data_IF_750750737359
#
_entry.id   IF_750750737359
#
_cell.length_a   1.000
_cell.length_b   1.000
_cell.length_c   1.000
_cell.angle_alpha   90.00
_cell.angle_beta   90.00
_cell.angle_gamma   90.00
#
_symmetry.space_group_name_H-M   'P 1'
#
loop_
_entity.id
_entity.type
_entity.pdbx_description
1 polymer ?
#
# COMPACT_ATOMS: atom_id res chain seq x y z
N UNK A 1 -4.94 -30.22 -40.34
CA UNK A 1 -4.57 -29.93 -42.35
C UNK A 1 -3.50 -28.71 -41.77
N UNK A 2 -2.48 -29.12 -41.86
CA UNK A 2 -1.14 -28.10 -41.35
C UNK A 2 -0.76 -26.92 -42.67
N UNK A 3 -1.07 -25.38 -42.63
CA UNK A 3 -0.96 -24.70 -43.54
C UNK A 3 -0.19 -23.59 -43.44
N UNK A 4 1.30 -24.76 -43.59
CA UNK A 4 2.53 -23.64 -43.96
C UNK A 4 2.19 -22.67 -44.57
N UNK A 5 3.10 -21.29 -43.75
CA UNK A 5 2.60 -19.91 -44.53
C UNK A 5 4.61 -19.37 -44.59
N UNK A 6 4.69 -19.29 -45.59
CA UNK A 6 6.12 -19.03 -45.84
C UNK A 6 6.63 -17.32 -45.53
N UNK A 7 7.33 -17.13 -43.90
CA UNK A 7 7.60 -16.01 -43.42
C UNK A 7 8.60 -15.10 -44.28
N UNK A 8 7.47 -14.38 -44.59
CA UNK A 8 8.23 -13.11 -45.34
C UNK A 8 7.02 -11.70 -45.22
N UNK A 9 6.22 -11.94 -45.24
CA UNK A 9 5.21 -11.08 -44.40
C UNK A 9 4.65 -10.71 -43.72
N UNK A 10 4.71 -10.81 -42.66
CA UNK A 10 4.17 -10.08 -41.10
C UNK A 10 5.26 -8.72 -40.72
N UNK A 11 4.54 -7.65 -40.52
CA UNK A 11 5.28 -7.05 -39.48
C UNK A 11 4.62 -6.67 -38.07
N UNK A 12 5.70 -6.75 -36.81
CA UNK A 12 5.05 -6.29 -35.96
C UNK A 12 3.64 -5.61 -35.72
N UNK A 13 2.37 -6.04 -35.28
CA UNK A 13 1.08 -5.10 -34.95
C UNK A 13 0.20 -5.90 -35.36
N UNK A 14 0.36 -7.04 -36.51
CA UNK A 14 -0.62 -7.52 -37.50
C UNK A 14 -1.73 -8.43 -36.63
N UNK A 15 -3.05 -8.40 -37.09
CA UNK A 15 -3.94 -9.33 -36.04
C UNK A 15 -4.50 -10.05 -37.73
N UNK A 16 -4.63 -11.82 -37.01
CA UNK A 16 -5.80 -12.64 -37.94
C UNK A 16 -6.87 -12.62 -36.95
N UNK A 17 -8.18 -13.11 -38.10
CA UNK A 17 -9.44 -13.64 -37.47
C UNK A 17 -9.14 -15.11 -37.86
N UNK A 18 -9.86 -16.23 -36.38
CA UNK A 18 -9.75 -16.90 -36.16
C UNK A 18 -10.99 -17.43 -37.04
N UNK A 19 -10.85 -18.50 -38.17
CA UNK A 19 -11.79 -18.97 -39.27
C UNK A 19 -13.20 -19.84 -38.27
N UNK A 20 -13.08 -20.23 -37.00
CA UNK A 20 -13.53 -21.31 -36.46
C UNK A 20 -14.49 -20.38 -35.31
N UNK A 21 -14.07 -19.27 -34.97
CA UNK A 21 -14.68 -19.03 -33.87
C UNK A 21 -15.12 -17.21 -34.21
N UNK A 22 -14.44 -16.86 -35.41
CA UNK A 22 -14.46 -14.98 -36.08
C UNK A 22 -13.86 -14.27 -34.97
N UNK A 23 -13.69 -14.29 -33.66
CA UNK A 23 -12.58 -13.44 -33.00
C UNK A 23 -11.24 -13.16 -33.71
N UNK A 24 -10.78 -11.71 -33.84
CA UNK A 24 -9.20 -11.24 -34.03
C UNK A 24 -8.25 -11.59 -32.91
N UNK A 25 -7.25 -11.83 -32.79
CA UNK A 25 -6.63 -12.94 -32.02
C UNK A 25 -5.14 -11.62 -32.65
N UNK A 26 -4.07 -10.97 -31.97
CA UNK A 26 -3.22 -10.09 -32.41
C UNK A 26 -2.03 -11.35 -32.17
N UNK A 27 -1.02 -10.89 -33.35
CA UNK A 27 0.07 -11.69 -33.68
C UNK A 27 1.14 -11.17 -33.08
N UNK A 28 1.11 -11.83 -32.11
CA UNK A 28 2.87 -11.41 -31.58
C UNK A 28 4.44 -12.20 -32.11
N UNK A 29 4.47 -11.48 -32.77
CA UNK A 29 5.92 -12.01 -33.01
C UNK A 29 7.07 -11.87 -32.57
N UNK A 30 7.55 -12.79 -31.32
CA UNK A 30 8.98 -12.70 -30.45
C UNK A 30 10.15 -13.12 -31.55
N UNK A 31 10.93 -12.25 -31.66
CA UNK A 31 12.30 -13.09 -32.28
C UNK A 31 12.53 -14.19 -32.27
N UNK A 32 13.03 -15.23 -32.58
CA UNK A 32 13.08 -16.97 -33.20
C UNK A 32 14.49 -16.79 -32.09
N UNK A 33 14.23 -17.73 -30.95
CA UNK A 33 15.18 -18.05 -30.30
C UNK A 33 16.34 -19.14 -31.17
N UNK A 34 17.00 -18.67 -31.42
CA UNK A 34 18.17 -19.75 -31.73
C UNK A 34 18.33 -21.49 -30.88
N UNK A 35 18.76 -22.09 -31.61
CA UNK A 35 18.92 -23.29 -30.40
C UNK A 35 19.35 -23.75 -29.74
N UNK A 36 19.14 -24.31 -28.54
CA UNK A 36 19.66 -24.19 -27.01
C UNK A 36 20.68 -24.75 -27.14
N UNK A 37 21.99 -25.04 -27.31
CA UNK A 37 22.78 -25.56 -26.46
C UNK A 37 24.29 -24.62 -26.07
N UNK A 38 24.61 -24.04 -24.69
CA UNK A 38 25.75 -24.45 -24.59
C UNK A 38 25.42 -24.51 -22.94
N UNK A 39 26.41 -25.85 -22.73
CA UNK A 39 25.83 -26.58 -21.33
C UNK A 39 26.80 -25.85 -20.05
N UNK A 40 27.42 -24.53 -20.28
CA UNK A 40 27.86 -23.74 -19.48
C UNK A 40 27.12 -23.20 -18.45
N UNK A 41 25.58 -22.77 -18.02
CA UNK A 41 25.24 -22.16 -17.36
C UNK A 41 24.63 -23.26 -16.23
N UNK A 42 24.60 -24.52 -16.65
CA UNK A 42 23.97 -25.35 -16.03
C UNK A 42 24.67 -26.59 -14.68
N UNK A 43 25.70 -26.39 -15.92
CA UNK A 43 27.40 -26.95 -14.95
C UNK A 43 27.64 -25.80 -14.45
N UNK A 44 27.63 -24.77 -14.33
CA UNK A 44 28.43 -23.74 -13.70
C UNK A 44 27.34 -23.20 -12.13
N UNK A 45 26.02 -23.60 -12.70
CA UNK A 45 24.79 -23.64 -11.31
C UNK A 45 24.91 -24.78 -9.91
N UNK A 46 25.27 -25.96 -10.75
CA UNK A 46 25.31 -27.14 -10.05
C UNK A 46 26.55 -27.03 -8.82
N UNK A 47 27.97 -26.55 -9.37
CA UNK A 47 28.89 -25.55 -8.72
C UNK A 47 28.73 -25.33 -7.47
N UNK A 48 28.01 -23.92 -7.66
CA UNK A 48 27.33 -23.27 -6.76
C UNK A 48 26.53 -23.24 -5.65
N UNK A 49 25.62 -24.17 -5.92
CA UNK A 49 24.96 -25.12 -4.74
C UNK A 49 25.44 -25.67 -4.15
N UNK A 50 25.43 -25.49 -2.56
CA UNK A 50 26.05 -26.13 -1.39
C UNK A 50 24.99 -27.39 -0.78
N UNK A 51 25.63 -28.57 -0.24
CA UNK A 51 25.05 -29.04 0.53
C UNK A 51 24.77 -28.77 1.97
N UNK A 52 24.07 -29.07 3.00
CA UNK A 52 24.26 -28.70 4.18
C UNK A 52 25.44 -29.22 4.85
N UNK A 53 26.25 -28.57 5.56
CA UNK A 53 27.32 -28.14 6.28
C UNK A 53 26.88 -27.67 7.94
N UNK A 54 26.54 -28.15 8.74
CA UNK A 54 26.03 -27.78 9.73
C UNK A 54 27.19 -26.74 10.28
N UNK A 55 26.74 -25.19 10.30
CA UNK A 55 27.39 -24.03 11.24
C UNK A 55 29.25 -24.35 11.41
N UNK A 56 30.01 -23.63 10.60
CA UNK A 56 31.66 -23.03 10.89
C UNK A 56 31.49 -21.58 10.61
N UNK A 57 31.55 -20.70 12.24
CA UNK A 57 31.75 -19.47 11.55
C UNK A 57 33.09 -18.94 11.56
N UNK A 58 33.77 -18.58 10.66
CA UNK A 58 34.38 -17.58 11.09
C UNK A 58 34.66 -16.80 9.54
N UNK A 59 34.62 -15.02 9.68
CA UNK A 59 35.04 -14.57 8.93
C UNK A 59 34.57 -14.22 7.68
N UNK A 60 33.32 -13.41 7.52
CA UNK A 60 32.56 -13.18 6.01
C UNK A 60 32.08 -11.88 5.75
N UNK A 61 32.31 -11.33 5.06
CA UNK A 61 31.97 -10.02 4.37
C UNK A 61 31.05 -10.14 3.07
N UNK A 62 29.73 -9.41 3.41
CA UNK A 62 28.51 -9.33 2.12
C UNK A 62 28.85 -10.61 1.33
N UNK A 63 28.03 -11.57 2.13
CA UNK A 63 27.78 -12.71 0.99
C UNK A 63 27.36 -13.91 2.06
N UNK A 64 26.53 -13.64 3.50
CA UNK A 64 26.08 -14.82 3.68
C UNK A 64 25.02 -15.47 4.26
N UNK A 65 23.92 -14.09 3.42
CA UNK A 65 22.27 -14.10 3.24
C UNK A 65 22.58 -16.08 2.58
N UNK A 66 21.49 -16.47 2.41
CA UNK A 66 21.18 -17.55 1.88
C UNK A 66 19.58 -17.72 2.04
N UNK A 67 19.21 -17.98 1.03
CA UNK A 67 18.06 -18.46 0.07
C UNK A 67 17.92 -20.01 0.65
N UNK A 68 17.06 -20.53 1.27
CA UNK A 68 16.53 -21.75 1.74
C UNK A 68 15.60 -22.41 0.39
N UNK A 69 16.23 -23.52 0.04
CA UNK A 69 15.23 -24.14 -1.27
C UNK A 69 15.14 -25.51 -1.15
N UNK A 70 13.39 -25.90 -1.02
CA UNK A 70 13.33 -27.18 -0.39
C UNK A 70 13.16 -28.17 -1.79
N UNK A 71 13.69 -28.90 -2.04
CA UNK A 71 13.30 -29.76 -3.13
C UNK A 71 12.54 -30.91 -3.11
N UNK A 72 12.33 -31.45 -1.85
CA UNK A 72 11.75 -32.78 -1.11
C UNK A 72 11.53 -32.61 0.42
N UNK A 73 10.91 -33.49 0.84
CA UNK A 73 10.87 -33.95 2.28
C UNK A 73 12.45 -34.38 2.56
N UNK A 74 13.75 -33.41 3.63
CA UNK A 74 14.36 -34.08 3.91
C UNK A 74 15.95 -33.63 2.94
N UNK A 75 15.42 -33.42 1.32
CA UNK A 75 15.93 -32.19 0.34
C UNK A 75 16.29 -31.19 0.46
N UNK A 76 17.24 -30.40 1.13
CA UNK A 76 17.43 -28.75 1.21
C UNK A 76 18.79 -28.53 0.46
N UNK A 77 18.43 -27.47 0.16
CA UNK A 77 19.64 -26.73 -0.69
C UNK A 77 19.87 -25.06 -0.20
N UNK A 78 21.16 -24.56 0.01
CA UNK A 78 21.35 -23.62 0.29
C UNK A 78 21.74 -22.61 -0.66
N UNK A 79 21.25 -21.50 -1.00
CA UNK A 79 21.50 -20.17 -2.20
C UNK A 79 22.01 -19.60 -2.04
N UNK A 80 23.75 -18.98 -1.86
CA UNK A 80 24.05 -17.40 -1.74
C UNK A 80 23.37 -16.87 -2.30
N UNK A 81 22.69 -15.34 -1.88
CA UNK A 81 22.36 -14.45 -2.28
C UNK A 81 23.62 -14.23 -3.80
N UNK A 82 24.65 -14.25 -3.40
CA UNK A 82 25.57 -13.40 -4.51
C UNK A 82 25.46 -14.24 -5.63
N UNK A 83 25.39 -15.57 -5.17
CA UNK A 83 25.12 -16.68 -6.41
C UNK A 83 23.69 -16.45 -7.18
N UNK A 84 22.41 -16.37 -6.62
CA UNK A 84 21.28 -16.34 -6.96
C UNK A 84 21.23 -14.81 -7.74
N UNK A 85 21.62 -13.85 -7.91
CA UNK A 85 21.72 -12.95 -8.89
C UNK A 85 22.73 -12.83 -9.68
N UNK A 86 23.27 -14.05 -10.01
CA UNK A 86 24.62 -14.21 -11.54
C UNK A 86 23.88 -14.22 -12.65
N UNK A 87 22.42 -15.04 -12.22
CA UNK A 87 21.89 -15.81 -13.21
C UNK A 87 20.45 -15.11 -13.64
N UNK A 88 20.04 -15.28 -14.39
CA UNK A 88 18.81 -14.68 -14.19
C UNK A 88 17.39 -15.44 -13.39
N UNK A 89 16.55 -15.37 -12.97
CA UNK A 89 15.09 -15.79 -12.11
C UNK A 89 14.91 -17.28 -13.21
N UNK A 90 14.61 -16.88 -14.30
CA UNK A 90 14.11 -18.04 -15.51
C UNK A 90 15.19 -19.12 -15.26
N UNK A 91 16.13 -18.96 -15.72
CA UNK A 91 17.52 -20.11 -15.43
C UNK A 91 17.16 -20.82 -14.40
N UNK A 92 16.99 -20.15 -13.03
CA UNK A 92 17.31 -21.07 -12.05
C UNK A 92 15.96 -22.09 -12.06
N UNK A 93 14.74 -21.17 -12.60
CA UNK A 93 13.43 -21.89 -12.20
C UNK A 93 13.77 -23.24 -13.28
N UNK A 94 13.93 -22.81 -14.20
CA UNK A 94 14.51 -24.18 -15.49
C UNK A 94 15.17 -24.98 -14.96
N UNK A 95 15.98 -24.78 -13.99
CA UNK A 95 17.11 -25.96 -13.08
C UNK A 95 16.40 -26.79 -12.20
N UNK A 96 15.78 -26.10 -11.33
CA UNK A 96 15.06 -26.40 -9.86
C UNK A 96 13.68 -27.42 -10.71
N UNK A 97 13.08 -26.83 -11.84
CA UNK A 97 12.16 -27.97 -12.18
C UNK A 97 12.82 -28.97 -13.05
N UNK A 98 13.76 -29.03 -13.29
CA UNK A 98 14.84 -30.44 -13.45
C UNK A 98 14.66 -31.84 -12.93
N UNK A 99 14.92 -31.19 -11.16
CA UNK A 99 15.93 -31.90 -10.22
C UNK A 99 14.52 -31.77 -9.08
N UNK A 100 13.13 -31.26 -9.10
CA UNK A 100 12.08 -31.02 -8.00
C UNK A 100 10.77 -31.17 -8.81
N UNK A 101 9.80 -31.93 -8.36
CA UNK A 101 8.65 -31.70 -8.56
C UNK A 101 7.38 -30.64 -8.02
N UNK A 102 8.27 -29.98 -6.74
CA UNK A 102 7.52 -29.22 -6.15
C UNK A 102 8.24 -28.54 -5.23
N UNK A 103 9.49 -27.35 -6.04
CA UNK A 103 10.33 -26.61 -5.17
C UNK A 103 9.65 -25.60 -4.35
N UNK A 104 10.22 -25.30 -3.55
CA UNK A 104 9.99 -23.89 -2.23
C UNK A 104 11.01 -23.39 -1.99
N UNK A 105 11.29 -21.73 -1.79
CA UNK A 105 12.17 -21.28 -1.54
C UNK A 105 11.35 -20.05 -0.38
N UNK A 106 12.59 -19.79 0.58
CA UNK A 106 12.39 -18.67 1.32
C UNK A 106 13.58 -17.88 1.99
N UNK A 107 13.35 -17.44 2.77
CA UNK A 107 14.68 -16.21 3.01
C UNK A 107 14.69 -15.06 2.42
N UNK A 108 15.81 -14.55 2.28
CA UNK A 108 17.45 -14.80 2.55
C UNK A 108 17.57 -14.59 4.29
N UNK A 109 18.39 -15.77 4.56
CA UNK A 109 18.29 -15.99 6.12
C UNK A 109 19.76 -15.63 6.27
N UNK A 110 20.63 -15.28 7.66
CA UNK A 110 21.80 -14.58 7.91
C UNK A 110 21.81 -13.26 8.66
N UNK A 111 23.36 -13.41 9.34
CA UNK A 111 23.58 -12.56 10.35
C UNK A 111 23.52 -10.96 9.40
N UNK A 112 24.10 -10.76 7.90
CA UNK A 112 24.64 -9.54 7.35
C UNK A 112 23.36 -9.95 6.22
N UNK A 113 22.02 -10.41 6.04
CA UNK A 113 21.10 -9.72 4.93
C UNK A 113 21.21 -8.32 4.48
N UNK A 114 21.82 -6.93 5.68
CA UNK A 114 21.73 -6.23 5.11
C UNK A 114 21.20 -5.27 4.03
N UNK A 115 19.40 -5.01 4.59
CA UNK A 115 19.03 -4.85 3.27
C UNK A 115 17.68 -5.71 2.47
N UNK A 116 18.22 -7.29 2.32
CA UNK A 116 17.06 -8.18 2.31
C UNK A 116 16.70 -8.96 3.35
N UNK A 117 15.63 -8.16 4.27
CA UNK A 117 14.86 -9.03 4.98
C UNK A 117 13.98 -10.38 4.26
N UNK A 118 13.77 -10.78 4.97
CA UNK A 118 12.75 -11.97 4.90
C UNK A 118 11.58 -11.21 3.96
N UNK A 119 11.83 -11.48 2.86
CA UNK A 119 9.95 -10.90 2.44
C UNK A 119 9.03 -11.84 2.37
N UNK A 120 7.85 -11.69 2.21
CA UNK A 120 6.65 -12.52 2.37
C UNK A 120 6.12 -12.14 0.70
N UNK A 121 6.43 -12.73 -0.35
CA UNK A 121 6.17 -12.54 -1.46
C UNK A 121 4.02 -12.45 -1.69
N UNK A 122 3.67 -13.34 -0.88
CA UNK A 122 2.09 -13.65 -0.86
C UNK A 122 1.40 -12.59 0.05
N UNK A 123 2.33 -11.64 0.69
CA UNK A 123 1.95 -10.65 1.41
C UNK A 123 1.48 -9.42 0.58
N UNK A 124 2.16 -9.26 -0.77
CA UNK A 124 1.86 -8.55 -1.81
C UNK A 124 0.88 -9.12 -2.82
N UNK A 125 0.77 -10.42 -3.32
CA UNK A 125 -0.19 -10.64 -4.39
C UNK A 125 -0.51 -12.23 -3.75
N UNK A 126 -1.95 -12.23 -3.24
CA UNK A 126 -2.44 -13.68 -2.48
C UNK A 126 -2.70 -14.86 -3.10
N UNK A 127 -2.26 -14.62 -4.75
CA UNK A 127 -2.99 -16.08 -5.45
C UNK A 127 -1.07 -16.18 -6.60
N UNK A 128 -0.03 -16.82 -5.80
CA UNK A 128 1.18 -16.47 -6.53
C UNK A 128 1.87 -18.00 -6.57
N UNK A 129 2.01 -18.29 -7.95
CA UNK A 129 3.01 -19.83 -8.30
C UNK A 129 4.20 -19.58 -7.37
N UNK A 130 4.87 -20.89 -7.28
CA UNK A 130 6.45 -21.13 -6.25
C UNK A 130 7.44 -19.83 -7.56
N UNK A 131 7.03 -19.90 -8.99
CA UNK A 131 7.74 -19.37 -10.23
C UNK A 131 7.82 -17.39 -9.63
N UNK A 132 6.50 -17.43 -9.21
CA UNK A 132 6.46 -15.70 -9.33
C UNK A 132 6.85 -15.34 -8.05
N UNK A 133 6.91 -16.03 -6.75
CA UNK A 133 7.86 -15.84 -5.72
C UNK A 133 9.34 -16.47 -5.75
N UNK A 134 9.34 -17.07 -6.38
CA UNK A 134 10.99 -16.73 -7.12
C UNK A 134 11.85 -15.88 -7.60
N UNK A 135 11.06 -15.41 -8.73
CA UNK A 135 11.20 -14.00 -9.26
C UNK A 135 10.94 -13.00 -8.35
N UNK A 136 9.99 -13.22 -7.55
CA UNK A 136 9.72 -11.47 -7.27
C UNK A 136 11.03 -11.75 -5.74
N UNK A 137 11.45 -12.44 -5.07
CA UNK A 137 12.50 -13.03 -4.17
C UNK A 137 13.67 -12.06 -5.27
N UNK A 138 14.44 -13.38 -6.32
CA UNK A 138 15.24 -12.66 -7.41
C UNK A 138 15.32 -11.26 -7.17
N UNK A 139 14.14 -10.71 -7.63
CA UNK A 139 13.43 -9.21 -8.15
C UNK A 139 14.63 -8.18 -7.02
N UNK A 140 13.70 -8.77 -5.78
CA UNK A 140 14.68 -8.02 -4.48
C UNK A 140 15.72 -7.97 -4.65
N UNK A 141 16.82 -9.33 -4.76
CA UNK A 141 18.26 -9.26 -4.65
C UNK A 141 18.87 -8.25 -5.87
N UNK A 142 18.32 -8.71 -7.09
CA UNK A 142 19.12 -7.92 -7.88
C UNK A 142 18.71 -6.19 -7.18
N UNK A 143 17.28 -5.85 -6.65
CA UNK A 143 17.06 -4.29 -6.65
C UNK A 143 18.27 -3.65 -5.84
N UNK A 144 18.40 -4.72 -4.63
CA UNK A 144 19.11 -4.32 -3.76
C UNK A 144 20.92 -4.31 -3.74
N UNK A 145 21.39 -5.23 -5.07
CA UNK A 145 22.59 -5.28 -5.83
C UNK A 145 22.91 -4.13 -6.54
N UNK A 146 22.04 -3.32 -6.97
CA UNK A 146 21.94 -2.39 -8.43
C UNK A 146 21.96 -1.16 -7.56
N UNK A 147 20.87 -0.69 -6.56
CA UNK A 147 20.24 0.36 -6.38
C UNK A 147 20.12 0.51 -5.25
N UNK A 148 20.99 -0.79 -4.25
CA UNK A 148 20.85 -0.44 -2.88
C UNK A 148 19.74 -0.19 -1.76
N UNK A 149 18.84 -0.52 -2.60
CA UNK A 149 16.98 -0.73 -2.12
C UNK A 149 16.70 -1.82 -0.96
N UNK A 150 17.02 -1.99 0.59
CA UNK A 150 16.45 -2.93 0.94
C UNK A 150 14.85 -3.21 0.59
N UNK A 151 14.64 -4.58 0.81
CA UNK A 151 13.51 -4.99 0.77
C UNK A 151 12.10 -4.43 1.16
N UNK A 152 12.58 -4.12 2.69
CA UNK A 152 11.37 -3.30 3.32
C UNK A 152 11.39 -2.09 2.78
N UNK A 153 12.05 -1.32 2.27
CA UNK A 153 12.07 0.53 2.00
C UNK A 153 10.37 0.00 0.53
N UNK A 154 10.83 -1.43 -0.22
CA UNK A 154 10.27 -1.74 -1.35
C UNK A 154 8.81 -2.06 -0.73
N UNK A 155 8.72 -2.85 0.26
CA UNK A 155 7.51 -3.49 0.84
C UNK A 155 6.75 -2.43 1.27
N UNK A 156 7.76 -1.07 1.72
CA UNK A 156 6.74 0.07 2.89
C UNK A 156 6.10 0.55 1.15
N UNK A 157 6.54 1.10 0.18
CA UNK A 157 6.26 1.80 -0.94
C UNK A 157 5.04 1.14 -1.64
N UNK A 158 5.17 -0.23 -1.39
CA UNK A 158 3.87 -1.07 -2.15
C UNK A 158 3.02 -1.36 -1.51
N UNK A 159 3.27 -1.48 0.05
CA UNK A 159 1.64 -1.51 1.13
C UNK A 159 1.26 -0.18 0.99
N UNK A 160 2.12 1.01 0.92
CA UNK A 160 1.68 2.21 1.24
C UNK A 160 0.51 2.39 -0.09
N UNK A 161 1.24 2.15 -1.13
CA UNK A 161 0.73 2.53 -2.59
C UNK A 161 -0.92 1.99 -2.56
N UNK A 162 -0.85 0.58 -1.64
CA UNK A 162 -1.71 -0.47 -2.36
C UNK A 162 -1.65 -0.93 -3.49
N UNK A 163 -0.22 -1.20 -3.55
CA UNK A 163 0.25 -1.24 -5.41
C UNK A 163 -0.58 -2.99 -5.80
N UNK A 164 -1.18 -3.12 -7.14
CA UNK A 164 -1.20 -5.00 -7.47
C UNK A 164 0.22 -5.36 -8.72
N UNK A 165 1.29 -4.49 -8.90
CA UNK A 165 2.31 -5.20 -9.62
C UNK A 165 3.44 -4.22 -9.10
N UNK A 166 4.56 -5.01 -9.24
CA UNK A 166 5.85 -4.10 -8.44
C UNK A 166 6.10 -3.40 -9.48
N UNK A 167 5.90 -2.11 -9.35
CA UNK A 167 6.61 -0.73 -9.40
C UNK A 167 8.21 -0.43 -8.93
N UNK A 168 9.22 -1.38 -9.64
CA UNK A 168 10.37 -1.08 -9.01
C UNK A 168 11.17 0.38 -9.44
N UNK A 169 10.93 0.75 -10.77
CA UNK A 169 11.44 1.69 -11.14
C UNK A 169 11.27 3.03 -10.26
N UNK A 170 10.26 3.17 -10.21
CA UNK A 170 9.00 3.87 -9.43
C UNK A 170 9.39 4.18 -7.77
N UNK A 171 9.47 2.86 -7.25
CA UNK A 171 10.83 3.31 -5.60
C UNK A 171 11.90 3.78 -5.74
N UNK A 172 12.60 2.93 -6.95
CA UNK A 172 14.34 3.65 -6.85
C UNK A 172 13.59 4.81 -7.07
N UNK A 173 13.22 5.61 -8.00
CA UNK A 173 13.30 7.36 -8.28
C UNK A 173 12.84 7.91 -7.47
N UNK A 174 11.32 7.59 -6.63
CA UNK A 174 10.85 8.29 -5.32
C UNK A 174 11.73 8.34 -4.11
N UNK A 175 12.46 6.92 -3.77
CA UNK A 175 13.03 6.73 -2.51
C UNK A 175 14.21 7.66 -2.24
N UNK A 176 14.33 8.54 -0.73
CA UNK A 176 15.19 9.13 -0.76
C UNK A 176 16.64 8.46 -0.06
N UNK A 177 17.62 8.16 -0.44
CA UNK A 177 18.33 7.22 0.16
C UNK A 177 18.97 7.48 1.80
N UNK A 178 19.18 8.53 1.43
CA UNK A 178 20.03 9.22 2.88
C UNK A 178 19.40 9.03 3.83
N UNK A 179 17.64 9.62 3.69
CA UNK A 179 16.59 9.31 4.81
C UNK A 179 16.27 7.70 5.63
N UNK A 180 16.70 7.05 4.54
CA UNK A 180 17.27 5.44 5.22
C UNK A 180 17.33 4.94 6.60
N UNK A 181 16.81 4.69 7.97
CA UNK A 181 17.01 4.50 8.90
C UNK A 181 18.00 5.56 9.80
N UNK A 182 17.76 7.12 8.97
CA UNK A 182 17.94 8.30 9.75
C UNK A 182 16.66 9.43 10.45
N UNK A 183 16.35 9.27 11.05
CA UNK A 183 15.41 9.67 12.05
C UNK A 183 15.49 11.39 11.83
N UNK A 184 16.82 12.07 12.03
CA UNK A 184 17.04 12.87 11.73
C UNK A 184 16.97 13.88 10.21
N UNK A 185 17.33 13.02 9.42
CA UNK A 185 16.91 13.73 8.14
C UNK A 185 15.68 13.30 7.60
N UNK A 186 14.95 12.03 7.87
CA UNK A 186 13.74 11.65 7.32
C UNK A 186 12.92 12.94 8.20
N UNK A 187 13.16 13.59 9.53
CA UNK A 187 11.95 14.46 10.11
C UNK A 187 12.50 15.99 9.68
N UNK A 188 13.45 16.24 8.48
CA UNK A 188 13.83 17.25 7.72
C UNK A 188 12.94 17.47 6.86
N UNK A 189 12.05 16.68 6.29
CA UNK A 189 11.31 16.27 5.49
C UNK A 189 9.27 16.66 5.66
N UNK A 190 9.24 16.36 6.94
CA UNK A 190 8.07 16.45 7.53
C UNK A 190 7.13 17.47 7.57
N UNK A 191 7.37 18.93 7.23
CA UNK A 191 7.12 19.99 6.93
C UNK A 191 6.68 20.40 5.71
N UNK A 192 7.44 19.24 4.45
CA UNK A 192 7.49 19.53 3.33
C UNK A 192 6.31 19.05 2.63
N UNK A 193 5.22 19.38 1.54
CA UNK A 193 4.34 19.05 0.87
C UNK A 193 4.79 17.80 -0.37
N UNK A 194 5.81 17.98 -0.80
CA UNK A 194 6.26 17.06 -1.49
C UNK A 194 7.11 15.62 -1.58
N UNK A 195 7.27 15.22 -0.21
CA UNK A 195 7.32 14.04 0.19
C UNK A 195 6.32 13.49 1.32
N UNK A 196 6.93 12.34 1.27
CA UNK A 196 6.24 11.47 1.91
C UNK A 196 6.86 10.61 3.48
N UNK A 197 6.72 11.00 4.59
CA UNK A 197 7.42 10.24 5.58
C UNK A 197 6.55 8.74 5.91
N UNK A 198 7.41 7.73 5.66
CA UNK A 198 6.61 6.55 6.49
C UNK A 198 7.28 5.73 7.87
N UNK A 199 6.87 5.46 8.40
CA UNK A 199 7.46 5.09 10.25
C UNK A 199 7.16 3.94 10.11
N UNK A 200 7.82 3.10 10.88
CA UNK A 200 7.81 1.65 11.45
C UNK A 200 8.28 1.72 13.06
N UNK A 201 7.53 1.51 13.44
CA UNK A 201 6.92 1.15 14.75
C UNK A 201 6.50 2.61 15.56
N UNK A 202 6.32 2.57 16.71
CA UNK A 202 5.41 3.45 17.50
C UNK A 202 6.29 4.47 18.24
N UNK A 203 6.14 5.84 18.57
CA UNK A 203 6.82 6.93 18.60
C UNK A 203 7.29 6.93 19.94
N UNK A 204 6.15 6.19 20.69
CA UNK A 204 6.77 5.56 22.27
C UNK A 204 8.33 5.04 22.17
N UNK A 205 9.02 4.36 21.54
CA UNK A 205 10.08 4.10 21.26
C UNK A 205 11.61 4.60 21.10
N UNK A 206 12.60 4.50 21.38
CA UNK A 206 13.52 5.00 21.34
C UNK A 206 13.42 5.72 19.67
N UNK A 207 13.77 6.72 19.53
CA UNK A 207 13.92 7.36 18.08
C UNK A 207 14.79 6.70 17.25
N UNK A 208 16.16 6.06 18.07
CA UNK A 208 16.93 5.27 17.30
C UNK A 208 16.49 3.49 16.78
N UNK A 209 15.63 3.16 17.31
CA UNK A 209 14.71 1.79 16.88
C UNK A 209 13.80 2.36 16.01
N UNK A 210 13.31 3.41 15.50
CA UNK A 210 12.11 3.65 14.06
C UNK A 210 12.78 3.93 13.08
N UNK A 211 12.63 2.75 12.36
CA UNK A 211 12.83 3.04 10.75
C UNK A 211 11.90 3.88 9.73
N UNK A 212 12.97 4.89 9.31
CA UNK A 212 12.09 5.92 8.39
C UNK A 212 12.37 5.42 6.75
N UNK A 213 11.30 5.44 5.82
CA UNK A 213 11.53 5.80 4.61
C UNK A 213 10.67 7.08 4.32
N UNK A 214 11.50 7.38 3.32
CA UNK A 214 11.09 8.73 2.44
C UNK A 214 11.08 8.46 1.11
N UNK A 215 9.90 8.97 0.47
CA UNK A 215 9.32 9.06 -0.88
C UNK A 215 9.27 10.64 -1.66
N UNK A 216 9.78 11.05 -2.85
CA UNK A 216 9.32 12.07 -3.44
C UNK A 216 8.05 11.69 -3.87
N UNK A 217 6.91 13.00 -3.97
CA UNK A 217 5.88 13.10 -4.51
C UNK A 217 5.75 12.91 -5.92
N UNK A 218 6.49 12.39 -6.58
CA UNK A 218 6.79 11.96 -7.95
C UNK A 218 4.86 12.22 -8.76
N UNK A 219 5.03 12.04 -9.99
CA UNK A 219 3.74 12.26 -10.70
C UNK A 219 2.85 11.05 -10.21
N UNK A 220 3.44 9.71 -10.50
CA UNK A 220 2.58 8.28 -9.90
C UNK A 220 2.59 8.19 -9.04
N UNK A 221 3.57 8.62 -7.74
CA UNK A 221 2.56 8.20 -6.52
C UNK A 221 1.45 9.83 -6.55
N UNK A 222 1.68 10.73 -6.52
CA UNK A 222 0.55 11.84 -6.24
C UNK A 222 -0.47 11.23 -7.07
N UNK A 223 -0.48 10.52 -8.08
CA UNK A 223 -1.61 10.04 -9.29
C UNK A 223 -2.36 8.60 -8.08
N UNK A 224 -1.39 7.88 -8.00
CA UNK A 224 -1.88 6.46 -6.87
C UNK A 224 -2.77 7.00 -5.35
N UNK A 225 -2.30 7.96 -5.11
CA UNK A 225 -2.81 8.81 -3.56
C UNK A 225 -4.06 9.40 -3.71
N UNK A 226 -4.40 9.92 -4.85
CA UNK A 226 -5.67 10.68 -5.57
C UNK A 226 -6.54 9.49 -5.97
N UNK A 227 -6.06 8.48 -6.44
CA UNK A 227 -6.80 7.10 -6.46
C UNK A 227 -7.24 6.55 -5.59
N UNK A 228 -6.38 6.50 -4.44
CA UNK A 228 -6.65 5.40 -3.06
C UNK A 228 -7.73 6.38 -2.05
N UNK A 229 -7.42 7.92 -2.32
CA UNK A 229 -8.54 8.94 -1.59
C UNK A 229 -9.77 8.83 -2.55
N UNK A 230 -10.10 8.76 -3.49
CA UNK A 230 -11.00 8.43 -4.56
C UNK A 230 -11.95 6.84 -4.01
N UNK A 231 -11.31 5.86 -3.36
CA UNK A 231 -11.85 4.63 -3.30
C UNK A 231 -11.80 4.53 -1.84
N UNK A 232 -11.24 5.40 -0.89
CA UNK A 232 -11.52 5.73 0.46
C UNK A 232 -13.00 6.34 0.87
N UNK A 233 -13.40 7.48 -0.10
CA UNK A 233 -14.21 8.61 -0.14
C UNK A 233 -15.57 7.21 -0.51
N UNK A 234 -15.24 6.09 -1.67
CA UNK A 234 -16.34 5.52 -2.16
C UNK A 234 -16.37 4.59 -1.11
N UNK A 235 -15.86 4.09 -0.31
CA UNK A 235 -16.12 2.88 0.74
C UNK A 235 -16.64 3.48 1.56
N UNK A 236 -15.97 5.11 2.58
CA UNK A 236 -17.21 5.41 3.04
C UNK A 236 -18.81 5.92 2.96
N UNK A 237 -18.49 6.36 1.87
CA UNK A 237 -19.88 6.53 0.99
C UNK A 237 -20.61 5.31 1.71
N UNK A 238 -20.53 4.24 0.81
CA UNK A 238 -21.05 3.28 1.05
C UNK A 238 -21.24 2.78 2.02
N UNK A 239 -20.70 2.68 3.23
CA UNK A 239 -20.57 2.82 4.59
C UNK A 239 -21.69 3.20 5.35
N UNK A 240 -21.19 4.88 5.10
CA UNK A 240 -22.58 5.26 5.59
C UNK A 240 -24.14 5.15 5.25
N UNK A 241 -24.12 4.90 3.94
CA UNK A 241 -25.85 4.47 3.51
C UNK A 241 -25.83 2.94 3.85
N UNK A 242 -24.77 2.02 4.33
CA UNK A 242 -25.42 0.75 5.12
C UNK A 242 -25.68 0.96 6.68
N UNK A 243 -25.00 1.67 7.57
CA UNK A 243 -25.18 2.79 8.82
C UNK A 243 -26.59 3.25 8.68
N UNK A 244 -26.76 4.41 7.92
CA UNK A 244 -28.26 4.49 7.64
C UNK A 244 -29.62 3.29 7.24
N UNK A 245 -29.35 2.22 6.11
CA UNK A 245 -29.79 1.26 6.03
C UNK A 245 -30.35 0.40 7.54
N UNK A 246 -29.25 0.33 7.96
CA UNK A 246 -29.02 -0.40 8.76
C UNK A 246 -30.37 0.59 10.49
N UNK A 247 -29.99 1.55 10.36
CA UNK A 247 -31.00 2.79 11.47
C UNK A 247 -32.30 2.67 11.10
N UNK A 248 -33.15 3.27 12.12
CA UNK A 248 -34.07 3.88 11.80
C UNK A 248 -34.46 5.47 10.54
N UNK A 249 -33.04 5.59 10.52
CA UNK A 249 -32.96 6.93 9.90
C UNK A 249 -32.50 7.30 8.50
N UNK A 250 -32.84 8.45 7.77
CA UNK A 250 -32.44 8.83 6.21
C UNK A 250 -31.44 9.43 6.72
N UNK A 251 -30.81 9.87 7.17
CA UNK A 251 -29.76 11.08 7.33
C UNK A 251 -28.84 11.25 8.62
N UNK A 252 -27.29 11.76 8.33
CA UNK A 252 -26.89 11.97 9.66
C UNK A 252 -26.91 13.98 10.00
N UNK A 253 -26.92 13.91 11.11
CA UNK A 253 -26.52 15.23 11.32
C UNK A 253 -25.21 15.39 11.82
N UNK A 254 -24.81 16.37 11.69
CA UNK A 254 -23.03 16.40 12.27
C UNK A 254 -22.54 18.04 12.55
N UNK A 255 -21.69 17.83 12.85
CA UNK A 255 -21.11 18.96 13.76
C UNK A 255 -19.81 19.34 12.54
N UNK A 256 -19.63 20.46 12.24
CA UNK A 256 -18.22 20.96 11.90
C UNK A 256 -17.64 22.10 12.19
N UNK A 257 -16.51 22.30 12.04
CA UNK A 257 -15.77 23.48 13.01
C UNK A 257 -14.81 24.19 11.87
N UNK A 258 -14.90 25.38 11.69
CA UNK A 258 -14.03 26.12 11.07
C UNK A 258 -12.59 26.70 11.74
N UNK A 259 -11.57 25.81 11.32
CA UNK A 259 -10.38 25.94 12.59
C UNK A 259 -10.08 27.50 12.31
N UNK A 260 -10.13 28.16 11.82
CA UNK A 260 -9.64 29.43 11.66
C UNK A 260 -10.70 30.59 12.35
N UNK A 261 -11.64 30.05 13.42
CA UNK A 261 -12.68 30.96 13.78
C UNK A 261 -12.95 30.25 15.22
N UNK A 262 -13.28 28.81 15.30
CA UNK A 262 -13.54 28.02 16.18
C UNK A 262 -15.40 28.39 15.86
N UNK A 263 -15.74 28.64 15.24
CA UNK A 263 -17.24 29.05 14.51
C UNK A 263 -17.76 27.23 14.12
N UNK A 264 -19.07 26.69 14.57
CA UNK A 264 -19.60 25.12 14.10
C UNK A 264 -19.97 25.53 13.01
N UNK A 265 -20.41 24.58 12.46
CA UNK A 265 -21.79 24.34 11.68
C UNK A 265 -22.44 23.55 11.61
N UNK A 266 -23.69 23.36 12.01
CA UNK A 266 -24.72 22.35 12.65
C UNK A 266 -25.44 21.41 11.15
N UNK A 267 -25.39 20.94 10.30
CA UNK A 267 -26.59 20.88 8.67
C UNK A 267 -26.48 19.03 9.02
N UNK A 268 -27.01 18.05 7.96
CA UNK A 268 -27.48 17.32 7.78
C UNK A 268 -27.06 16.48 6.65
N UNK A 269 -26.68 15.43 6.25
CA UNK A 269 -26.57 14.89 4.86
C UNK A 269 -26.02 13.14 4.54
N UNK A 270 -26.64 12.38 4.23
CA UNK A 270 -26.14 11.04 3.88
C UNK A 270 -24.63 10.77 3.95
N UNK A 271 -24.05 11.92 3.38
CA UNK A 271 -22.38 11.69 3.28
C UNK A 271 -22.07 13.09 3.95
N UNK A 272 -21.62 12.81 4.95
CA UNK A 272 -20.74 14.07 6.06
C UNK A 272 -19.78 14.69 6.02
N UNK A 273 -18.94 13.13 5.09
CA UNK A 273 -17.51 13.45 4.88
C UNK A 273 -17.35 14.12 3.32
N UNK A 274 -18.03 13.66 2.35
CA UNK A 274 -18.58 14.26 0.93
C UNK A 274 -18.71 15.99 1.07
N UNK A 275 -19.28 16.11 2.31
CA UNK A 275 -20.07 17.33 2.21
C UNK A 275 -19.11 18.27 2.84
N UNK A 276 -18.51 17.95 4.34
CA UNK A 276 -16.99 18.56 4.37
C UNK A 276 -16.27 19.20 3.37
N UNK A 277 -15.76 18.07 2.51
CA UNK A 277 -14.83 18.60 1.30
C UNK A 277 -15.46 19.58 0.34
N UNK A 278 -17.02 19.47 0.00
CA UNK A 278 -17.61 20.46 -0.72
C UNK A 278 -17.56 21.78 0.11
N UNK A 279 -17.63 22.16 1.16
CA UNK A 279 -17.45 23.19 2.22
C UNK A 279 -15.92 23.57 2.34
N UNK A 280 -15.05 22.84 1.97
CA UNK A 280 -13.66 23.18 1.85
C UNK A 280 -13.50 24.15 0.98
N UNK A 281 -14.11 24.13 -0.22
CA UNK A 281 -14.25 24.69 -1.59
C UNK A 281 -14.51 26.08 -1.31
N UNK A 282 -15.23 26.64 0.23
CA UNK A 282 -15.74 27.55 0.73
C UNK A 282 -15.19 28.33 2.05
N UNK A 283 -14.58 27.51 2.59
CA UNK A 283 -14.39 27.36 4.11
C UNK A 283 -13.37 26.15 4.05
N UNK A 284 -11.74 26.74 3.85
CA UNK A 284 -10.79 25.53 3.24
C UNK A 284 -10.11 25.22 4.52
N UNK A 285 -10.56 25.89 5.93
CA UNK A 285 -10.18 24.99 6.72
C UNK A 285 -11.27 24.14 7.90
N UNK A 286 -12.20 23.78 7.08
CA UNK A 286 -13.51 23.06 8.04
C UNK A 286 -13.11 21.53 8.06
N UNK A 287 -12.93 21.19 9.13
CA UNK A 287 -12.73 19.72 9.82
C UNK A 287 -14.44 19.29 10.56
N UNK A 288 -14.94 18.00 9.82
CA UNK A 288 -16.08 17.35 10.26
C UNK A 288 -15.46 16.45 11.48
N UNK A 289 -16.21 16.87 12.57
CA UNK A 289 -16.03 16.54 14.18
C UNK A 289 -16.50 15.82 14.99
N UNK A 290 -18.12 15.55 14.38
CA UNK A 290 -18.79 14.83 14.75
C UNK A 290 -19.92 14.28 13.57
N UNK A 291 -20.88 13.11 13.60
CA UNK A 291 -22.42 13.28 13.26
C UNK A 291 -22.38 11.77 13.83
N UNK A 292 -24.25 12.23 13.54
CA UNK A 292 -24.71 10.72 13.86
C UNK A 292 -26.02 10.83 13.14
N UNK A 293 -26.52 9.21 12.86
CA UNK A 293 -27.54 9.13 12.54
C UNK A 293 -28.84 9.52 13.25
N UNK A 294 -29.87 10.54 12.47
CA UNK A 294 -31.19 11.04 13.33
C UNK A 294 -31.96 11.98 12.44
N UNK A 295 -33.15 11.95 13.50
CA UNK A 295 -34.46 12.51 12.68
C UNK A 295 -34.09 13.95 11.52
N UNK A 296 -34.81 13.77 10.47
CA UNK A 296 -34.31 14.98 9.75
C UNK A 296 -34.95 16.11 10.76
N UNK A 297 -35.80 16.49 11.04
CA UNK A 297 -36.41 17.66 12.09
C UNK A 297 -35.29 17.87 13.02
N UNK A 298 -34.19 17.12 13.29
CA UNK A 298 -33.27 17.10 14.71
C UNK A 298 -32.22 18.19 14.25
N UNK A 299 -31.62 18.60 12.93
CA UNK A 299 -31.18 19.86 12.48
C UNK A 299 -31.84 21.33 12.88
N UNK A 300 -32.82 21.14 12.40
CA UNK A 300 -34.11 22.20 12.57
C UNK A 300 -33.82 22.86 14.37
N UNK A 301 -34.34 21.69 14.81
CA UNK A 301 -34.64 21.32 16.58
C UNK A 301 -33.03 22.02 17.08
N UNK A 302 -32.24 21.70 16.61
CA UNK A 302 -30.76 22.28 17.06
C UNK A 302 -30.70 23.67 16.50
N UNK A 303 -30.88 23.75 15.38
CA UNK A 303 -30.58 25.29 14.87
C UNK A 303 -31.83 25.89 15.80
N UNK A 304 -32.62 25.94 16.30
CA UNK A 304 -33.70 26.82 17.17
C UNK A 304 -32.86 27.26 18.30
N UNK A 305 -33.11 25.95 18.77
CA UNK A 305 -32.27 25.62 20.03
C UNK A 305 -30.63 26.68 20.04
N UNK A 306 -30.39 26.45 19.26
CA UNK A 306 -29.03 27.67 19.52
C UNK A 306 -29.26 28.69 18.92
N UNK A 307 -30.64 29.09 18.01
CA UNK A 307 -30.78 30.40 17.42
C UNK A 307 -30.05 31.89 17.88
N UNK A 308 -30.17 32.04 19.38
CA UNK A 308 -29.34 33.18 19.63
C UNK A 308 -27.84 32.98 20.14
N UNK A 309 -27.00 32.08 19.30
CA UNK A 309 -25.72 32.09 18.85
C UNK A 309 -25.62 31.48 17.68
N UNK A 310 -26.34 31.74 16.87
CA UNK A 310 -26.36 31.37 15.45
C UNK A 310 -25.90 32.84 15.10
N UNK A 311 -24.29 32.79 14.11
CA UNK A 311 -23.63 33.97 13.37
C UNK A 311 -23.84 34.64 11.96
N UNK A 312 -23.94 33.25 11.28
CA UNK A 312 -24.24 33.05 9.51
C UNK A 312 -24.87 32.39 9.41
N UNK A 313 -26.17 32.36 8.92
CA UNK A 313 -26.18 31.33 8.16
C UNK A 313 -26.62 29.78 9.51
N UNK A 314 -26.29 28.58 8.81
CA UNK A 314 -25.78 27.62 9.65
C UNK A 314 -24.75 27.55 11.03
N UNK A 315 -24.08 28.66 10.84
CA UNK A 315 -22.78 28.48 11.38
C UNK A 315 -23.41 29.74 12.87
N UNK A 316 -22.97 28.66 13.99
CA UNK A 316 -22.85 29.37 15.39
C UNK A 316 -21.97 29.26 16.18
N UNK A 317 -21.87 30.01 17.24
CA UNK A 317 -20.87 30.38 17.87
C UNK A 317 -20.81 28.71 19.25
N UNK A 318 -20.57 28.45 19.35
CA UNK A 318 -20.90 27.48 20.33
C UNK A 318 -19.66 27.00 21.42
N UNK A 319 -19.78 26.96 22.76
CA UNK A 319 -19.08 26.62 24.06
C UNK A 319 -18.73 25.44 23.52
N UNK A 320 -18.16 24.83 24.98
CA UNK A 320 -17.96 23.35 24.99
C UNK A 320 -19.01 22.60 25.49
N UNK A 321 -19.55 23.76 26.32
CA UNK A 321 -21.40 22.87 27.17
C UNK A 321 -21.96 22.90 26.00
N UNK A 322 -22.00 23.52 25.01
CA UNK A 322 -23.39 23.97 24.03
C UNK A 322 -22.94 21.87 22.92
N UNK A 323 -21.73 22.08 22.99
CA UNK A 323 -21.27 20.71 21.99
C UNK A 323 -22.01 20.00 22.88
N UNK A 324 -21.48 19.76 24.38
CA UNK A 324 -22.28 18.06 24.81
C UNK A 324 -23.68 18.61 25.09
N UNK A 325 -24.78 19.71 24.92
CA UNK A 325 -25.92 19.78 24.91
C UNK A 325 -26.03 19.74 23.49
N UNK A 326 -26.11 19.41 22.22
CA UNK A 326 -26.07 18.81 21.35
C UNK A 326 -25.67 17.31 20.65
N UNK A 327 -24.79 17.04 21.71
CA UNK A 327 -24.79 15.93 21.59
C UNK A 327 -25.66 14.81 22.15
N UNK A 328 -26.32 15.75 23.48
CA UNK A 328 -26.65 14.43 24.20
C UNK A 328 -28.00 15.42 23.69
N UNK A 329 -28.50 16.09 23.00
CA UNK A 329 -30.14 16.30 22.54
C UNK A 329 -30.13 14.80 21.18
N UNK A 330 -28.74 14.69 20.89
CA UNK A 330 -28.87 13.91 19.07
C UNK A 330 -28.91 12.41 19.86
N UNK A 331 -28.13 12.38 21.19
CA UNK A 331 -28.34 10.55 21.60
C UNK A 331 -29.75 10.62 21.88
N UNK A 332 -30.59 11.30 22.41
CA UNK A 332 -32.08 11.53 22.34
C UNK A 332 -33.01 11.51 21.17
N UNK A 333 -32.49 11.69 19.92
CA UNK A 333 -33.34 12.28 18.82
C UNK A 333 -32.74 11.00 17.37
N UNK A 334 -31.39 10.45 18.07
CA UNK A 334 -31.08 9.17 16.60
C UNK A 334 -29.90 8.02 17.31
N UNK A 335 -29.38 7.60 16.82
CA UNK A 335 -28.54 6.46 17.37
C UNK A 335 -27.01 6.96 17.16
N UNK A 336 -26.96 7.03 18.40
CA UNK A 336 -25.56 6.65 19.12
C UNK A 336 -24.47 5.52 18.96
N UNK A 337 -25.01 4.25 18.94
CA UNK A 337 -24.32 3.30 17.76
C UNK A 337 -23.61 2.86 17.03
N UNK A 338 -24.05 3.85 16.13
CA UNK A 338 -23.61 4.38 14.91
C UNK A 338 -23.12 5.46 14.76
N UNK A 339 -22.93 6.56 15.88
CA UNK A 339 -22.31 7.78 15.65
C UNK A 339 -20.63 7.65 15.27
N UNK A 340 -20.06 8.71 14.50
CA UNK A 340 -18.74 8.71 14.51
C UNK A 340 -18.30 10.38 14.96
N UNK A 341 -17.44 10.52 15.54
CA UNK A 341 -16.57 11.03 16.62
C UNK A 341 -14.77 11.87 16.45
N UNK A 342 -14.51 12.72 16.47
CA UNK A 342 -13.18 12.76 16.39
C UNK A 342 -12.75 12.41 17.66
N UNK A 343 -12.37 11.88 18.41
CA UNK A 343 -11.88 11.38 19.70
C UNK A 343 -10.80 12.19 20.54
N UNK A 344 -9.98 12.64 19.47
CA UNK A 344 -8.40 13.62 20.42
C UNK A 344 -9.69 15.08 20.29
N UNK A 345 -10.26 15.62 19.45
CA UNK A 345 -11.53 16.84 19.97
C UNK A 345 -12.07 16.34 20.91
N UNK A 346 -12.75 15.29 20.95
CA UNK A 346 -14.00 15.52 21.89
C UNK A 346 -12.99 15.30 23.38
N UNK A 347 -12.00 14.84 23.56
CA UNK A 347 -11.13 14.70 24.52
C UNK A 347 -10.72 15.84 24.88
N UNK A 348 -10.23 17.65 24.10
CA UNK A 348 -10.14 18.36 24.28
C UNK A 348 -11.01 18.98 25.03
N UNK A 349 -12.55 19.10 23.84
CA UNK A 349 -13.95 19.64 24.22
C UNK A 349 -14.27 18.84 26.07
N UNK A 350 -14.01 18.07 26.20
CA UNK A 350 -14.36 17.34 27.77
C UNK A 350 -13.73 17.79 28.92
N UNK A 351 -12.54 17.60 28.44
CA UNK A 351 -11.07 18.40 29.33
C UNK A 351 -10.91 19.52 29.60
N UNK A 352 -11.85 20.37 29.11
CA UNK A 352 -11.36 21.57 28.84
C UNK A 352 -9.89 21.94 28.50
N UNK A 353 -8.79 21.50 27.97
CA UNK A 353 -7.48 21.33 27.56
C UNK A 353 -7.42 22.23 25.86
#
# INVERSE_FOLDING_TARGET
MNIEFATEEFLSGSSVICPQCGKETPIFVSPEAKPASDPQPQAEILQVIKQPDYYLAKELQLGDANYILYLAPGDVRHLQVRNFIKYKADDWIAYFKQISLTPKISGPYGRESEGLEAVIPEGFFPEITWEDKFRILHSFAVLYRDYGVPSAVYEYFHKLMKLQSLEFAECINSWVKEAWNNYFIAQSYAESDQYLIMQRGDVTTDPETVCFAVFKKTPFVIQRFEELRKVEETENTAENLERLRRSSFTVFVYLMEDLRNGLFKIGQSQTPEKREKTLQSEVPETSLRFYMPAHDAAEQELHEMFSGKRVRGEWFELTPRDILSVIEFLKQKGDLSRASADFDWLGKITLGV
#
